data_IF_306561939439
#
_entry.id   IF_306561939439
#
_cell.length_a   1.000
_cell.length_b   1.000
_cell.length_c   1.000
_cell.angle_alpha   90.00
_cell.angle_beta   90.00
_cell.angle_gamma   90.00
#
_symmetry.space_group_name_H-M   'P 1'
#
loop_
_entity.id
_entity.type
_entity.pdbx_description
1 polymer ?
#
# COMPACT_ATOMS: atom_id res chain seq x y z
N UNK A 1 -9.16 7.10 1.45
CA UNK A 1 -7.60 8.11 1.84
C UNK A 1 -6.81 7.40 2.99
N UNK A 2 -7.06 5.83 3.65
CA UNK A 2 -6.29 5.64 4.78
C UNK A 2 -5.19 5.37 4.52
N UNK A 3 -4.71 4.18 2.84
CA UNK A 3 -3.78 3.69 2.44
C UNK A 3 -2.87 4.69 2.18
N UNK A 4 -3.68 5.83 1.41
CA UNK A 4 -2.15 7.02 0.76
C UNK A 4 -2.04 7.62 2.14
N UNK A 5 -2.78 8.09 2.83
CA UNK A 5 -1.93 9.07 4.02
C UNK A 5 -1.09 7.89 5.29
N UNK A 6 -1.14 6.59 5.37
CA UNK A 6 0.07 5.81 5.77
C UNK A 6 0.75 5.23 5.41
N UNK A 7 0.87 5.17 3.97
CA UNK A 7 1.91 4.96 3.08
C UNK A 7 2.80 6.11 2.84
N UNK A 8 2.64 7.78 2.94
CA UNK A 8 2.97 8.58 3.34
C UNK A 8 4.27 8.40 4.86
N UNK A 9 3.26 8.30 6.06
CA UNK A 9 3.82 8.38 7.07
C UNK A 9 4.99 7.49 7.22
N UNK A 10 4.54 5.76 6.57
CA UNK A 10 5.56 4.97 6.90
C UNK A 10 6.61 5.06 5.68
N UNK A 11 6.54 5.40 4.53
CA UNK A 11 7.43 5.75 3.87
C UNK A 11 8.45 6.67 4.31
N UNK A 12 7.96 7.96 4.79
CA UNK A 12 8.58 8.84 5.50
C UNK A 12 9.30 8.10 6.31
N UNK A 13 9.25 7.18 7.39
CA UNK A 13 10.13 6.13 8.34
C UNK A 13 11.19 5.71 7.69
N UNK A 14 10.43 5.15 6.87
CA UNK A 14 11.70 4.10 6.05
C UNK A 14 12.72 5.22 5.43
N UNK A 15 12.23 6.02 4.87
CA UNK A 15 13.02 6.95 4.09
C UNK A 15 13.64 7.68 4.50
N UNK A 16 14.05 8.33 6.73
CA UNK A 16 14.67 8.39 7.43
C UNK A 16 16.30 7.39 7.59
N UNK A 17 15.60 5.90 7.50
CA UNK A 17 16.54 4.98 8.06
C UNK A 17 17.78 4.63 6.26
N UNK A 18 17.17 5.33 5.39
CA UNK A 18 17.83 5.04 3.95
C UNK A 18 19.26 6.29 3.79
N UNK A 19 18.94 7.60 4.96
CA UNK A 19 19.86 8.31 5.10
C UNK A 19 20.62 8.05 5.79
N UNK A 20 20.33 7.50 7.17
CA UNK A 20 21.76 6.73 7.96
C UNK A 20 22.31 5.89 7.07
N UNK A 21 21.83 5.03 6.22
CA UNK A 21 22.65 4.04 5.64
C UNK A 21 23.56 4.47 3.89
N UNK A 22 23.27 5.90 4.01
CA UNK A 22 23.65 6.21 2.91
C UNK A 22 25.22 7.15 3.24
N UNK A 23 25.32 7.08 4.73
CA UNK A 23 26.47 7.49 4.87
C UNK A 23 27.82 6.31 4.93
N UNK A 24 28.71 6.46 4.73
CA UNK A 24 29.73 5.63 4.57
C UNK A 24 30.22 4.72 5.64
N UNK A 25 30.32 5.16 6.49
CA UNK A 25 31.06 5.13 8.04
C UNK A 25 29.94 4.14 8.48
N UNK A 26 28.55 4.76 8.58
CA UNK A 26 27.53 3.42 9.14
C UNK A 26 27.54 2.43 8.05
N UNK A 27 27.26 2.69 6.73
CA UNK A 27 27.33 1.14 5.88
C UNK A 27 28.13 -0.09 6.27
N UNK A 28 29.93 0.21 6.86
CA UNK A 28 30.41 -0.67 7.28
C UNK A 28 29.83 -1.43 8.36
N UNK A 29 29.36 -0.93 9.27
CA UNK A 29 28.92 -1.31 10.41
C UNK A 29 27.66 -1.78 9.95
N UNK A 30 26.81 -1.47 9.69
CA UNK A 30 25.22 -2.14 8.98
C UNK A 30 25.11 -2.67 7.84
N UNK A 31 26.41 -2.60 7.36
CA UNK A 31 26.25 -3.77 6.13
C UNK A 31 25.81 -5.18 6.02
N UNK A 32 25.45 -5.84 5.36
CA UNK A 32 24.55 -7.05 5.26
C UNK A 32 23.94 -7.35 6.72
N UNK A 33 23.25 -6.57 7.16
CA UNK A 33 22.89 -6.88 8.69
C UNK A 33 21.39 -6.43 8.53
N UNK A 34 20.35 -7.13 9.39
CA UNK A 34 18.57 -6.72 9.85
C UNK A 34 18.00 -4.90 9.33
N UNK A 35 19.64 -4.38 9.79
CA UNK A 35 19.28 -3.02 9.14
C UNK A 35 18.84 -2.76 8.33
N UNK A 36 19.89 -2.87 7.23
CA UNK A 36 19.49 -2.77 5.50
C UNK A 36 17.95 -3.46 5.17
N UNK A 37 17.85 -4.77 5.88
CA UNK A 37 16.48 -5.51 5.65
C UNK A 37 15.41 -4.49 5.84
N UNK A 38 15.54 -4.09 7.12
CA UNK A 38 14.09 -3.29 7.71
C UNK A 38 13.79 -2.18 6.94
N UNK A 39 15.13 -1.23 6.84
CA UNK A 39 15.20 0.15 5.50
C UNK A 39 14.73 -0.79 4.54
N UNK A 40 14.61 -1.21 3.34
CA UNK A 40 14.45 -1.33 2.37
C UNK A 40 12.80 -2.47 2.07
N UNK A 41 12.57 -3.10 3.50
CA UNK A 41 10.75 -3.03 3.63
C UNK A 41 10.27 -2.43 3.70
N UNK A 42 10.45 -1.39 4.76
CA UNK A 42 9.66 -0.39 5.10
C UNK A 42 9.22 0.18 3.82
N UNK A 43 10.56 0.93 3.23
CA UNK A 43 10.08 1.55 1.66
C UNK A 43 9.25 0.56 0.71
N UNK A 44 9.74 -0.51 0.00
CA UNK A 44 8.94 -1.06 -0.54
C UNK A 44 8.11 -1.55 -0.14
N UNK A 45 7.96 -2.13 0.66
CA UNK A 45 6.60 -3.04 1.60
C UNK A 45 5.59 -1.57 1.72
N UNK A 46 5.70 -0.97 2.79
CA UNK A 46 4.86 0.57 2.70
C UNK A 46 4.44 1.43 1.78
N UNK A 47 5.87 1.78 1.13
CA UNK A 47 5.61 2.16 -0.36
C UNK A 47 4.24 1.59 -1.19
N UNK A 48 5.31 0.74 -2.28
CA UNK A 48 4.47 0.19 -3.10
C UNK A 48 3.39 -0.87 -2.68
N UNK A 49 3.46 -1.99 -1.77
CA UNK A 49 2.01 -2.63 -1.52
C UNK A 49 0.60 -1.85 -1.15
N UNK A 50 1.20 -0.76 0.09
CA UNK A 50 -0.07 0.31 0.67
C UNK A 50 -0.55 1.09 -0.56
N UNK A 51 0.34 1.66 -1.57
CA UNK A 51 -0.50 2.13 -2.85
C UNK A 51 -0.60 1.39 -3.81
N UNK A 52 -0.92 -0.18 -3.96
CA UNK A 52 -1.28 -1.08 -4.54
C UNK A 52 -2.23 -1.42 -3.95
N UNK A 53 -2.75 -1.49 -2.79
CA UNK A 53 -4.15 -1.07 -2.19
C UNK A 53 -4.48 -0.23 -2.37
N UNK A 54 -4.24 1.07 -1.87
CA UNK A 54 -4.92 2.52 -2.43
C UNK A 54 -5.60 2.07 -3.61
N UNK A 55 -4.48 1.92 -4.38
CA UNK A 55 -5.51 1.82 -5.96
C UNK A 55 -6.21 1.41 -5.79
N UNK A 56 -6.19 -0.43 -5.44
CA UNK A 56 -7.39 -1.68 -5.76
C UNK A 56 -8.20 -1.03 -5.47
N UNK A 57 -8.71 -0.32 -3.97
CA UNK A 57 -9.70 0.44 -2.91
C UNK A 57 -9.77 1.78 -4.38
N UNK A 58 -9.80 2.19 -4.83
CA UNK A 58 -9.99 3.39 -5.94
C UNK A 58 -10.64 2.97 -7.07
N UNK A 59 -9.77 1.74 -7.75
CA UNK A 59 -10.71 1.59 -9.33
C UNK A 59 -11.39 0.19 -8.94
N UNK A 60 -11.37 -0.77 -7.91
CA UNK A 60 -12.08 -1.80 -7.93
C UNK A 60 -13.70 -1.31 -8.38
N UNK A 61 -13.96 -0.09 -8.18
CA UNK A 61 -15.59 0.04 -8.66
C UNK A 61 -15.54 0.45 -10.18
N UNK A 62 -14.56 0.47 -10.26
CA UNK A 62 -14.36 0.79 -12.00
C UNK A 62 -14.21 -0.42 -12.85
N UNK A 63 -13.57 -1.30 -12.39
CA UNK A 63 -13.35 -2.81 -12.87
C UNK A 63 -14.53 -3.58 -12.43
N UNK A 64 -15.19 -3.48 -11.84
CA UNK A 64 -16.06 -4.41 -11.43
C UNK A 64 -17.34 -3.81 -11.62
N UNK A 65 -17.51 -2.85 -11.89
CA UNK A 65 -18.64 -1.69 -11.75
C UNK A 65 -19.46 -1.71 -10.37
N UNK A 66 -18.71 -2.66 -9.05
CA UNK A 66 -19.34 -2.62 -7.99
C UNK A 66 -18.68 -2.22 -6.57
N UNK A 67 -19.04 -1.59 -5.62
CA UNK A 67 -18.52 -0.98 -4.60
C UNK A 67 -18.04 -2.05 -3.63
N UNK A 68 -17.23 -1.51 -3.04
CA UNK A 68 -16.67 -2.69 -1.53
C UNK A 68 -17.29 -2.42 -0.64
N UNK A 69 -17.59 -3.21 0.71
CA UNK A 69 -17.70 -2.82 2.02
C UNK A 69 -17.01 -1.86 3.05
N UNK A 70 -17.28 -0.67 3.26
CA UNK A 70 -15.89 0.45 3.36
C UNK A 70 -15.53 -0.54 4.88
N UNK A 71 -16.57 -0.66 5.54
CA UNK A 71 -16.36 -1.72 6.77
C UNK A 71 -15.33 -2.29 7.16
N UNK A 72 -15.17 -3.75 5.55
CA UNK A 72 -14.38 -4.37 6.35
C UNK A 72 -13.31 -3.85 4.89
N UNK A 73 -13.05 -2.71 4.40
CA UNK A 73 -12.02 -2.24 3.48
C UNK A 73 -11.10 -1.67 4.93
N UNK A 74 -11.83 -0.58 5.94
CA UNK A 74 -11.03 -0.39 6.76
C UNK A 74 -10.57 -1.19 7.68
N UNK A 75 -11.10 -2.66 7.83
CA UNK A 75 -10.95 -3.57 8.98
C UNK A 75 -9.82 -4.15 8.36
N UNK A 76 -9.39 -4.65 7.02
CA UNK A 76 -8.19 -4.88 5.70
C UNK A 76 -6.92 -4.04 6.42
N UNK A 77 -7.42 -2.50 6.28
CA UNK A 77 -6.06 -1.77 6.26
C UNK A 77 -5.51 -1.56 7.95
N UNK A 78 -6.63 -1.84 9.08
CA UNK A 78 -6.13 -1.34 10.06
C UNK A 78 -5.16 -2.77 10.62
N UNK A 79 -5.52 -3.73 10.41
CA UNK A 79 -5.11 -5.07 10.54
C UNK A 79 -3.54 -5.19 9.56
N UNK A 80 -3.43 -4.40 8.09
CA UNK A 80 -2.42 -4.35 7.82
C UNK A 80 -1.53 -3.40 7.91
N UNK A 81 -2.17 -2.24 8.78
CA UNK A 81 -1.25 -1.31 8.96
C UNK A 81 -0.50 -1.39 10.56
N UNK A 82 -1.69 -2.38 11.46
CA UNK A 82 -0.75 -2.69 12.93
C UNK A 82 0.32 -3.71 12.62
N UNK A 83 0.52 -4.39 11.60
CA UNK A 83 1.31 -5.85 11.49
C UNK A 83 2.63 -5.41 11.03
N UNK A 84 2.84 -3.91 10.40
CA UNK A 84 4.31 -3.48 10.24
C UNK A 84 4.99 -2.81 11.26
N UNK A 85 4.56 -2.75 12.60
CA UNK A 85 5.61 -2.67 13.64
C UNK A 85 6.21 -4.09 14.26
N UNK A 86 5.02 -4.88 14.53
CA UNK A 86 5.64 -5.79 15.42
C UNK A 86 6.52 -6.86 14.43
N UNK A 87 6.01 -7.04 12.79
CA UNK A 87 6.84 -7.63 11.56
C UNK A 87 8.33 -6.90 11.34
N UNK A 88 8.46 -5.55 10.92
CA UNK A 88 9.52 -5.02 10.48
C UNK A 88 10.17 -4.07 11.84
N UNK A 89 9.53 -3.29 12.14
CA UNK A 89 10.37 -2.79 13.34
C UNK A 89 11.51 -3.52 14.46
N UNK A 90 11.24 -4.41 14.69
CA UNK A 90 12.19 -5.36 15.68
C UNK A 90 13.65 -5.46 14.74
N UNK A 91 13.41 -5.54 13.22
CA UNK A 91 14.44 -6.10 12.31
C UNK A 91 15.70 -4.94 12.58
N UNK A 92 14.91 -3.64 12.53
CA UNK A 92 15.93 -2.50 13.10
C UNK A 92 16.89 -2.90 14.38
N UNK A 93 15.93 -2.74 15.26
CA UNK A 93 16.95 -3.15 16.66
C UNK A 93 17.90 -4.40 16.07
N UNK A 94 17.26 -5.29 15.67
CA UNK A 94 18.46 -6.64 15.52
C UNK A 94 19.57 -6.35 14.56
N UNK A 95 19.53 -5.30 13.24
CA UNK A 95 20.59 -4.81 12.56
C UNK A 95 21.23 -4.39 13.62
N UNK A 96 20.98 -3.62 14.30
CA UNK A 96 21.61 -2.65 15.39
C UNK A 96 22.98 -3.46 16.05
N UNK A 97 21.83 -4.39 16.47
CA UNK A 97 22.76 -5.35 17.35
C UNK A 97 23.56 -6.50 16.82
N UNK A 98 23.75 -6.01 15.70
CA UNK A 98 24.85 -6.66 14.64
C UNK A 98 24.37 -8.32 13.86
N UNK A 99 23.14 -8.61 13.80
CA UNK A 99 22.35 -9.95 13.48
C UNK A 99 22.64 -9.63 11.53
N UNK A 100 23.44 -10.41 11.16
CA UNK A 100 23.52 -10.78 9.71
C UNK A 100 22.42 -11.09 9.31
N UNK A 101 22.40 -10.71 7.96
CA UNK A 101 20.92 -11.14 7.10
C UNK A 101 21.39 -12.83 6.47
N UNK A 102 20.53 -13.30 5.79
CA UNK A 102 20.69 -14.39 5.63
C UNK A 102 20.84 -15.58 6.22
N UNK A 103 20.80 -16.02 7.15
CA UNK A 103 21.13 -16.98 8.38
C UNK A 103 20.00 -17.27 8.71
N UNK A 104 20.13 -19.07 8.47
CA UNK A 104 19.00 -20.29 9.05
C UNK A 104 18.64 -19.96 10.38
N UNK A 105 19.69 -19.78 11.31
CA UNK A 105 20.26 -19.94 12.83
C UNK A 105 20.42 -18.73 12.86
N UNK A 106 20.27 -17.99 14.75
CA UNK A 106 20.81 -17.00 15.81
C UNK A 106 20.97 -17.98 16.79
N UNK A 107 22.33 -16.55 17.62
CA UNK A 107 22.45 -16.90 18.72
C UNK A 107 21.42 -16.38 19.72
N UNK A 108 20.88 -17.32 20.94
CA UNK A 108 20.15 -16.72 21.59
C UNK A 108 19.60 -15.48 22.34
N UNK A 109 20.81 -14.78 21.82
CA UNK A 109 20.57 -13.10 22.36
C UNK A 109 19.63 -12.40 21.68
N UNK A 110 19.14 -13.17 20.10
CA UNK A 110 18.57 -12.41 19.42
C UNK A 110 16.85 -13.14 19.24
N UNK A 111 16.60 -14.07 20.03
CA UNK A 111 15.87 -15.08 19.79
C UNK A 111 14.44 -14.21 20.28
N UNK A 112 14.08 -13.11 20.89
CA UNK A 112 13.10 -12.14 21.76
C UNK A 112 12.80 -11.58 20.44
N UNK A 113 13.53 -10.75 20.08
CA UNK A 113 13.37 -9.75 19.00
C UNK A 113 12.74 -11.17 17.53
N UNK A 114 13.24 -11.59 17.42
CA UNK A 114 12.93 -12.67 15.78
C UNK A 114 11.61 -13.34 16.50
N UNK A 115 10.88 -13.67 17.70
CA UNK A 115 9.53 -14.23 18.69
C UNK A 115 8.74 -13.38 17.94
N UNK A 116 9.04 -11.91 17.99
CA UNK A 116 7.94 -11.12 18.04
C UNK A 116 7.49 -10.90 16.67
N UNK A 117 8.73 -10.52 15.94
CA UNK A 117 8.90 -10.78 14.27
C UNK A 117 7.57 -11.30 13.39
N UNK A 118 8.11 -12.85 14.38
CA UNK A 118 7.48 -13.73 13.71
C UNK A 118 5.72 -14.07 13.87
N UNK A 119 5.30 -13.37 15.14
CA UNK A 119 3.86 -13.11 15.55
C UNK A 119 3.56 -11.95 14.77
N UNK A 120 4.25 -11.02 14.50
CA UNK A 120 3.35 -9.77 13.35
C UNK A 120 3.55 -10.18 12.14
N UNK A 121 4.30 -11.40 11.49
CA UNK A 121 3.91 -11.93 10.52
C UNK A 121 3.18 -13.42 10.60
N UNK A 122 2.23 -13.37 11.19
CA UNK A 122 0.93 -14.13 11.40
C UNK A 122 -0.62 -13.01 10.90
N UNK A 123 -0.13 -11.78 11.64
CA UNK A 123 -1.01 -11.25 10.97
C UNK A 123 -1.13 -10.94 10.24
N UNK A 124 -0.07 -10.82 9.06
CA UNK A 124 -0.07 -10.27 7.41
C UNK A 124 -0.95 -11.38 6.71
N UNK A 125 -0.61 -12.44 6.91
CA UNK A 125 -1.86 -13.63 6.92
C UNK A 125 -3.03 -13.36 7.35
N UNK A 126 -3.17 -12.91 7.83
CA UNK A 126 -4.58 -12.72 8.40
C UNK A 126 -4.89 -11.25 7.71
N UNK A 127 -4.31 -10.12 7.46
CA UNK A 127 -4.33 -9.25 6.47
C UNK A 127 -5.13 -9.61 4.98
N UNK A 128 -3.78 -10.08 4.49
CA UNK A 128 -4.16 -10.86 3.27
C UNK A 128 -5.42 -11.45 2.74
N UNK A 129 -5.82 -12.57 4.17
CA UNK A 129 -7.16 -13.17 4.04
C UNK A 129 -8.14 -12.38 3.88
N UNK A 130 -7.98 -11.21 4.62
CA UNK A 130 -8.93 -10.48 4.81
C UNK A 130 -9.48 -8.93 3.46
N UNK A 131 -8.40 -9.03 3.00
CA UNK A 131 -8.62 -8.45 1.14
C UNK A 131 -8.88 -9.62 0.07
N UNK A 132 -8.72 -10.72 0.58
CA UNK A 132 -9.20 -11.29 -0.56
C UNK A 132 -10.79 -11.87 0.30
N UNK A 133 -11.12 -11.80 0.89
CA UNK A 133 -12.36 -11.29 1.38
C UNK A 133 -13.52 -10.13 1.04
N UNK A 134 -12.64 -9.05 1.27
CA UNK A 134 -12.71 -7.73 0.02
C UNK A 134 -13.09 -8.14 -1.49
N UNK A 135 -12.28 -8.28 -2.14
CA UNK A 135 -12.21 -9.05 -3.57
C UNK A 135 -13.33 -10.16 -3.78
N UNK A 136 -13.53 -11.00 -3.24
CA UNK A 136 -14.98 -12.15 -3.16
C UNK A 136 -16.11 -11.18 -2.94
N UNK A 137 -16.42 -10.80 -2.13
CA UNK A 137 -17.73 -9.75 -1.65
C UNK A 137 -17.81 -8.80 -3.01
N UNK A 138 -16.55 -8.00 -3.35
CA UNK A 138 -16.80 -7.22 -4.19
C UNK A 138 -17.21 -7.88 -5.86
N UNK A 139 -17.09 -9.18 -5.71
CA UNK A 139 -16.99 -9.68 -7.40
C UNK A 139 -18.24 -10.30 -7.27
N UNK A 140 -18.64 -10.80 -6.21
CA UNK A 140 -19.34 -12.21 -6.28
C UNK A 140 -21.24 -11.57 -5.77
N UNK A 141 -21.16 -10.09 -4.94
CA UNK A 141 -22.46 -9.84 -4.72
C UNK A 141 -23.35 -9.38 -5.23
N UNK A 142 -24.01 -10.08 -5.94
CA UNK A 142 -25.33 -9.61 -6.61
C UNK A 142 -26.01 -7.98 -5.84
N UNK A 143 -25.85 -8.54 -4.69
CA UNK A 143 -26.69 -7.22 -3.86
C UNK A 143 -25.94 -6.19 -3.64
N UNK A 144 -24.64 -5.45 -4.07
CA UNK A 144 -23.76 -4.58 -3.80
C UNK A 144 -24.22 -3.24 -4.78
N UNK A 145 -24.39 -2.43 -4.27
CA UNK A 145 -24.81 -0.75 -5.06
C UNK A 145 -23.90 -1.10 -5.98
N UNK A 146 -24.51 -0.76 -7.41
CA UNK A 146 -23.52 -0.29 -8.69
C UNK A 146 -23.14 1.21 -8.66
N UNK A 147 -21.66 0.89 -9.16
CA UNK A 147 -20.71 1.85 -8.54
C UNK A 147 -20.95 3.32 -9.60
N UNK A 148 -21.29 4.50 -8.84
CA UNK A 148 -21.82 4.97 -9.46
C UNK A 148 -20.90 5.54 -10.97
N UNK A 149 -21.24 6.08 -11.87
CA UNK A 149 -20.07 6.40 -12.62
C UNK A 149 -18.88 7.36 -12.35
N UNK A 150 -18.76 8.36 -10.81
CA UNK A 150 -18.03 9.16 -10.33
C UNK A 150 -19.04 8.71 -8.88
N UNK A 151 -17.96 7.76 -8.45
CA UNK A 151 -17.97 7.39 -6.79
C UNK A 151 -17.50 8.21 -5.66
N UNK A 152 -16.63 9.07 -6.36
CA UNK A 152 -15.58 10.32 -5.50
C UNK A 152 -15.51 11.94 -5.55
N UNK A 153 -16.78 11.78 -6.72
CA UNK A 153 -16.86 13.11 -6.76
C UNK A 153 -17.45 13.56 -5.39
N UNK A 154 -17.39 14.97 -5.14
CA UNK A 154 -17.89 15.77 -4.37
C UNK A 154 -18.59 16.55 -5.14
N UNK A 155 -18.14 17.56 -6.39
CA UNK A 155 -18.63 18.13 -7.18
C UNK A 155 -19.41 17.29 -8.50
N UNK A 156 -20.26 17.78 -9.27
CA UNK A 156 -20.76 17.21 -10.60
C UNK A 156 -19.55 17.51 -11.47
N UNK A 157 -18.24 17.65 -11.26
CA UNK A 157 -17.16 17.88 -12.09
C UNK A 157 -16.04 16.66 -11.68
N UNK A 158 -15.71 15.54 -12.37
CA UNK A 158 -14.81 14.69 -12.21
C UNK A 158 -13.38 15.43 -12.77
N UNK A 159 -12.72 15.19 -11.56
CA UNK A 159 -11.02 16.31 -11.78
C UNK A 159 -10.62 14.98 -12.83
N UNK A 160 -10.55 13.93 -12.68
CA UNK A 160 -9.69 13.35 -13.80
C UNK A 160 -11.00 12.38 -15.29
N UNK A 161 -10.51 12.65 -16.15
CA UNK A 161 -11.18 12.18 -17.36
C UNK A 161 -12.07 10.27 -17.08
N UNK A 162 -11.06 9.68 -16.29
CA UNK A 162 -11.85 8.32 -16.10
C UNK A 162 -12.82 8.08 -15.39
N UNK A 163 -13.58 9.03 -14.74
CA UNK A 163 -14.45 9.48 -13.60
C UNK A 163 -15.53 9.91 -14.47
N UNK A 164 -15.68 10.03 -16.01
CA UNK A 164 -16.55 10.69 -17.21
C UNK A 164 -17.29 9.72 -16.90
N UNK A 165 -16.28 8.62 -17.50
CA UNK A 165 -17.15 7.37 -18.04
C UNK A 165 -17.43 6.33 -16.99
N UNK A 166 -18.60 5.61 -17.94
CA UNK A 166 -19.80 4.85 -16.44
C UNK A 166 -18.48 3.54 -16.17
N UNK A 167 -19.45 2.97 -14.87
CA UNK A 167 -18.23 1.92 -14.33
C UNK A 167 -19.33 0.62 -14.33
N UNK A 168 -18.87 -0.13 -15.11
CA UNK A 168 -17.53 -0.58 -16.16
C UNK A 168 -17.48 0.47 -17.66
N UNK A 169 -16.42 0.44 -17.77
CA UNK A 169 -16.78 1.49 -19.36
C UNK A 169 -17.28 0.52 -20.10
N UNK A 170 -17.71 1.34 -21.47
CA UNK A 170 -17.99 0.25 -22.74
C UNK A 170 -16.43 -0.19 -23.53
N UNK A 171 -16.73 -1.19 -24.32
CA UNK A 171 -15.47 -1.30 -24.74
C UNK A 171 -15.11 -0.55 -25.62
N UNK A 172 -15.41 0.30 -26.39
CA UNK A 172 -15.57 1.71 -26.72
C UNK A 172 -15.24 2.67 -25.72
N UNK A 173 -14.44 3.30 -25.06
CA UNK A 173 -14.35 3.99 -23.85
C UNK A 173 -15.00 5.57 -24.48
N UNK A 174 -14.68 5.86 -25.45
CA UNK A 174 -15.07 7.29 -25.72
C UNK A 174 -15.51 7.17 -27.20
N UNK A 175 -17.17 7.34 -26.99
CA UNK A 175 -17.88 7.70 -28.70
C UNK A 175 -17.71 8.95 -29.25
N UNK A 176 -17.32 10.03 -28.75
CA UNK A 176 -16.32 10.96 -29.09
C UNK A 176 -15.60 11.47 -27.90
N UNK A 177 -14.57 12.08 -28.55
CA UNK A 177 -13.38 12.67 -27.99
C UNK A 177 -13.59 14.21 -26.75
N UNK A 178 -13.15 13.81 -25.75
CA UNK A 178 -13.47 14.89 -25.05
C UNK A 178 -12.55 15.95 -25.31
N UNK A 179 -13.34 17.24 -25.78
CA UNK A 179 -12.52 18.56 -26.57
C UNK A 179 -11.80 19.31 -25.08
N UNK A 180 -10.53 19.77 -24.83
CA UNK A 180 -10.08 20.13 -24.25
C UNK A 180 -9.84 22.06 -24.53
N UNK A 181 -10.71 23.07 -24.03
CA UNK A 181 -10.28 23.99 -24.13
C UNK A 181 -9.12 24.97 -24.14
N UNK A 182 -8.37 25.19 -24.83
CA UNK A 182 -7.06 26.19 -24.99
C UNK A 182 -7.33 27.62 -24.73
N UNK A 183 -6.33 27.92 -23.74
CA UNK A 183 -6.31 28.80 -22.92
C UNK A 183 -5.69 30.23 -23.91
N UNK A 184 -4.79 29.81 -24.69
CA UNK A 184 -4.15 30.92 -25.88
C UNK A 184 -3.69 30.40 -26.90
N UNK A 185 -4.54 30.44 -28.15
CA UNK A 185 -4.15 30.47 -29.67
C UNK A 185 -2.26 31.54 -29.58
N UNK A 186 -1.64 31.08 -29.95
CA UNK A 186 -0.46 31.73 -30.33
C UNK A 186 -0.46 31.74 -31.95
N UNK A 187 -1.01 32.57 -32.31
CA UNK A 187 -0.79 32.96 -34.30
C UNK A 187 0.61 33.87 -34.02
N UNK A 188 1.34 33.23 -34.69
CA UNK A 188 2.42 34.01 -35.07
C UNK A 188 2.14 34.54 -36.59
#
# INVERSE_FOLDING_TARGET
MLFAVRSIFLFTIGGLTRIVLANYGLDIALHDTYYAVAHFHYVLSMGAVFALFARFHYWVGKIFGRTYPETLGQIHFWITFFRVNPTLFPMHFLGLSGMPRCIPDYPDAYTGWNAFSSFGSYISVVGIRRFFMVVKITSSSGNNKRCAPSPWAVEQNSTTLEWMVQSPPAFHTFGELPAIKETKSYVK
#
